data_IF_565431458412
#
_entry.id   IF_565431458412
#
_cell.length_a   1.000
_cell.length_b   1.000
_cell.length_c   1.000
_cell.angle_alpha   90.00
_cell.angle_beta   90.00
_cell.angle_gamma   90.00
#
_symmetry.space_group_name_H-M   'P 1'
#
loop_
_entity.id
_entity.type
_entity.pdbx_description
1 polymer ?
#
# COMPACT_ATOMS: atom_id res chain seq x y z
N UNK A 1 -8.37 -21.04 -1.00
CA UNK A 1 -6.99 -19.75 -1.08
C UNK A 1 -6.58 -19.67 0.50
N UNK A 2 -5.63 -19.91 0.43
CA UNK A 2 -5.20 -20.01 1.66
C UNK A 2 -4.45 -17.87 1.66
N UNK A 3 -5.26 -16.99 2.01
CA UNK A 3 -4.63 -15.99 2.45
C UNK A 3 -3.68 -16.06 3.86
N UNK A 4 -2.25 -16.08 3.35
CA UNK A 4 -0.92 -15.96 3.82
C UNK A 4 -1.40 -14.79 4.26
N UNK A 5 -1.33 -14.30 5.52
CA UNK A 5 -1.35 -12.80 6.17
C UNK A 5 0.17 -12.49 5.76
N UNK A 6 0.26 -11.51 4.35
CA UNK A 6 1.08 -10.83 4.67
C UNK A 6 0.94 -9.73 5.02
N UNK A 7 1.68 -8.92 5.96
CA UNK A 7 1.53 -7.72 6.78
C UNK A 7 1.29 -6.54 5.66
N UNK A 8 -0.07 -6.42 5.51
CA UNK A 8 -0.73 -4.88 4.68
C UNK A 8 -0.26 -3.84 4.99
N UNK A 9 1.09 -3.52 4.74
CA UNK A 9 1.80 -2.72 5.34
C UNK A 9 0.70 -1.12 5.34
N UNK A 10 0.00 -1.18 6.39
CA UNK A 10 -0.70 0.45 6.40
C UNK A 10 0.21 1.46 5.68
N UNK A 11 0.24 2.69 4.86
CA UNK A 11 0.84 3.47 4.90
C UNK A 11 0.26 4.75 4.60
N UNK A 12 0.85 5.76 5.08
CA UNK A 12 -0.49 7.20 4.97
C UNK A 12 0.19 7.56 3.21
N UNK A 13 -1.19 7.62 2.62
CA UNK A 13 -1.18 8.71 1.34
C UNK A 13 -0.10 9.56 0.45
N UNK A 14 0.23 10.34 2.19
CA UNK A 14 0.51 11.74 1.78
C UNK A 14 2.19 11.88 1.74
N UNK A 15 2.88 11.48 2.85
CA UNK A 15 3.85 11.39 2.97
C UNK A 15 5.02 9.57 3.27
N UNK A 16 3.99 9.10 2.89
CA UNK A 16 4.48 7.59 2.84
C UNK A 16 5.07 6.86 4.31
N UNK A 17 4.76 7.59 4.94
CA UNK A 17 5.44 7.01 6.25
C UNK A 17 4.53 6.03 6.74
N UNK A 18 5.17 4.52 7.16
CA UNK A 18 4.01 3.44 7.92
C UNK A 18 3.45 3.43 8.69
N UNK A 19 2.27 3.39 9.18
CA UNK A 19 1.23 3.30 10.22
C UNK A 19 2.26 2.80 11.24
N UNK A 20 1.80 3.60 12.27
CA UNK A 20 2.91 3.09 13.78
C UNK A 20 1.83 1.84 13.98
N UNK A 21 2.59 1.13 15.00
CA UNK A 21 1.55 -0.07 15.63
C UNK A 21 0.08 0.39 15.98
N UNK A 22 0.13 1.37 16.63
CA UNK A 22 -0.97 1.49 17.28
C UNK A 22 -1.95 1.85 16.24
N UNK A 23 -1.82 3.09 15.24
CA UNK A 23 -2.90 3.01 14.10
C UNK A 23 -2.97 2.02 12.92
N UNK A 24 -2.16 0.92 13.01
CA UNK A 24 -2.12 -0.02 12.57
C UNK A 24 -3.56 -1.00 13.01
N UNK A 25 -2.95 -0.81 14.32
CA UNK A 25 -4.43 -2.42 15.10
C UNK A 25 -5.60 -1.46 14.88
N UNK A 26 -6.03 -0.11 15.10
CA UNK A 26 -6.99 0.23 14.85
C UNK A 26 -7.51 0.22 13.76
N UNK A 27 -6.61 0.83 12.71
CA UNK A 27 -7.46 0.53 11.46
C UNK A 27 -7.84 -0.57 10.88
N UNK A 28 -6.82 -1.70 11.36
CA UNK A 28 -7.70 -2.96 11.10
C UNK A 28 -9.10 -3.37 11.35
N UNK A 29 -9.83 -2.67 12.23
CA UNK A 29 -11.01 -3.29 12.57
C UNK A 29 -12.03 -1.55 12.06
N UNK A 30 -11.26 -0.60 11.09
CA UNK A 30 -12.03 0.39 11.01
C UNK A 30 -12.53 0.13 9.31
N UNK A 31 -13.97 0.51 9.55
CA UNK A 31 -14.56 0.46 7.73
C UNK A 31 -13.60 1.29 6.61
N UNK A 32 -13.59 0.88 5.71
CA UNK A 32 -12.83 1.49 4.04
C UNK A 32 -13.00 3.58 4.21
N UNK A 33 -14.17 3.70 4.28
CA UNK A 33 -14.52 5.04 4.46
C UNK A 33 -14.14 6.05 5.86
N UNK A 34 -14.00 5.25 6.62
CA UNK A 34 -13.30 5.55 8.07
C UNK A 34 -11.86 6.45 7.81
N UNK A 35 -11.73 7.75 8.83
CA UNK A 35 -10.72 8.41 8.21
C UNK A 35 -9.54 8.08 9.43
N UNK A 36 -8.48 7.96 9.05
CA UNK A 36 -6.92 7.87 9.52
C UNK A 36 -5.82 9.49 10.00
N UNK A 37 -5.34 9.93 10.58
CA UNK A 37 -4.49 10.84 10.86
C UNK A 37 -3.02 10.35 10.82
N UNK A 38 -2.13 10.71 9.97
CA UNK A 38 -1.08 10.18 9.89
C UNK A 38 -0.40 11.26 10.94
N UNK A 39 0.50 10.30 11.92
CA UNK A 39 0.79 11.13 13.11
C UNK A 39 2.66 11.38 12.68
N UNK A 40 2.57 11.61 11.56
CA UNK A 40 4.24 12.22 11.10
C UNK A 40 3.91 13.25 10.37
N UNK A 41 2.64 13.43 9.54
CA UNK A 41 2.50 14.51 8.57
C UNK A 41 1.12 15.44 8.73
N UNK A 42 0.41 14.80 9.84
CA UNK A 42 -0.71 15.51 10.48
C UNK A 42 -1.71 15.38 9.49
N UNK A 43 -1.44 14.57 8.48
CA UNK A 43 -2.58 14.62 7.49
C UNK A 43 -3.50 13.27 7.84
N UNK A 44 -4.98 13.94 7.05
CA UNK A 44 -6.30 13.11 7.19
C UNK A 44 -6.28 12.10 6.13
N UNK A 45 -6.42 10.69 6.02
CA UNK A 45 -6.90 10.19 4.75
C UNK A 45 -8.05 8.80 5.10
N UNK A 46 -8.68 8.19 4.14
CA UNK A 46 -9.57 7.09 4.58
C UNK A 46 -8.77 5.75 4.72
N UNK A 47 -9.10 5.33 5.44
CA UNK A 47 -8.43 3.69 6.16
C UNK A 47 -8.33 3.05 4.31
N UNK A 48 -9.32 2.87 3.40
CA UNK A 48 -8.96 2.19 1.89
C UNK A 48 -7.62 2.41 1.26
N UNK A 49 -7.43 4.17 0.79
CA UNK A 49 -6.63 4.52 0.52
C UNK A 49 -4.70 4.14 1.48
N UNK A 50 -4.77 4.32 2.70
CA UNK A 50 -3.88 3.66 3.29
C UNK A 50 -3.55 2.44 3.25
N UNK A 51 -4.47 1.41 2.51
CA UNK A 51 -4.20 0.12 2.38
C UNK A 51 -3.65 -0.27 1.40
N UNK A 52 -4.47 0.85 -0.12
CA UNK A 52 -4.02 0.45 -1.47
C UNK A 52 -2.54 1.09 -1.51
N UNK A 53 -1.96 1.74 -0.87
CA UNK A 53 -0.92 2.00 -1.55
C UNK A 53 0.17 1.50 -0.62
N UNK A 54 -0.38 0.56 0.36
CA UNK A 54 0.25 -0.35 1.04
C UNK A 54 0.66 -1.67 0.26
N UNK A 55 -0.61 -1.87 -0.82
CA UNK A 55 -0.65 -2.86 -1.97
C UNK A 55 0.38 -2.70 -3.20
N UNK A 56 0.93 -1.59 -3.08
CA UNK A 56 1.22 -1.13 -4.37
C UNK A 56 3.09 -1.23 -3.93
N UNK A 57 3.07 -2.00 -3.78
CA UNK A 57 4.53 -2.92 -3.37
C UNK A 57 5.51 -2.48 -4.70
N UNK A 58 6.79 -1.98 -4.61
CA UNK A 58 7.62 -1.65 -5.41
C UNK A 58 8.18 -3.32 -6.00
N UNK A 59 7.79 -4.28 -5.60
CA UNK A 59 7.98 -5.74 -6.05
C UNK A 59 7.08 -5.70 -7.28
N UNK A 60 6.17 -5.07 -7.40
CA UNK A 60 5.15 -5.22 -8.73
C UNK A 60 5.69 -4.23 -9.71
N UNK A 61 6.24 -3.50 -9.62
CA UNK A 61 7.43 -2.47 -10.65
C UNK A 61 8.60 -3.31 -11.27
N UNK A 62 9.24 -4.46 -10.21
CA UNK A 62 10.43 -4.94 -10.80
C UNK A 62 9.68 -6.10 -11.71
N UNK A 63 8.53 -7.22 -11.78
CA UNK A 63 8.00 -7.55 -12.53
C UNK A 63 7.23 -7.23 -13.93
N UNK A 64 6.99 -5.97 -13.44
CA UNK A 64 6.39 -5.03 -14.51
C UNK A 64 7.60 -5.15 -15.65
N UNK A 65 8.91 -4.81 -15.39
CA UNK A 65 9.73 -4.15 -16.09
C UNK A 65 10.59 -5.18 -17.12
N UNK A 66 10.02 -7.01 -15.72
CA UNK A 66 10.58 -8.19 -17.02
C UNK A 66 9.30 -8.52 -17.82
N UNK A 67 8.31 -7.77 -17.57
CA UNK A 67 7.10 -8.13 -19.03
C UNK A 67 7.12 -7.00 -19.92
N UNK A 68 8.45 -6.31 -19.93
CA UNK A 68 8.61 -5.52 -21.63
C UNK A 68 9.26 -6.66 -22.31
N UNK A 69 8.00 -7.09 -23.48
CA UNK A 69 8.55 -7.70 -24.30
C UNK A 69 9.65 -7.28 -24.90
N UNK A 70 11.11 -8.10 -25.24
CA UNK A 70 12.41 -7.82 -25.67
C UNK A 70 11.44 -6.94 -27.33
N UNK A 71 12.14 -6.06 -27.57
CA UNK A 71 11.80 -5.83 -29.03
C UNK A 71 12.34 -6.57 -30.12
N UNK A 72 11.46 -7.91 -30.31
CA UNK A 72 11.85 -8.55 -31.24
C UNK A 72 11.80 -7.93 -32.98
N UNK A 73 12.51 -6.98 -33.34
CA UNK A 73 12.55 -6.82 -34.45
C UNK A 73 13.84 -7.12 -34.80
N UNK A 74 14.34 -8.12 -36.01
CA UNK A 74 14.65 -8.01 -36.82
C UNK A 74 14.48 -9.19 -37.69
N UNK A 75 14.29 -8.70 -38.90
CA UNK A 75 14.66 -8.93 -40.35
C UNK A 75 13.55 -9.80 -40.88
#
# INVERSE_FOLDING_TARGET
>A
MRWSARNFSLACPHCRHPASSLTFRRARFMLGDEKLVCEQCGETSVVTFWRFEGLSCPSDRAEARRREPQHHSRH
#
